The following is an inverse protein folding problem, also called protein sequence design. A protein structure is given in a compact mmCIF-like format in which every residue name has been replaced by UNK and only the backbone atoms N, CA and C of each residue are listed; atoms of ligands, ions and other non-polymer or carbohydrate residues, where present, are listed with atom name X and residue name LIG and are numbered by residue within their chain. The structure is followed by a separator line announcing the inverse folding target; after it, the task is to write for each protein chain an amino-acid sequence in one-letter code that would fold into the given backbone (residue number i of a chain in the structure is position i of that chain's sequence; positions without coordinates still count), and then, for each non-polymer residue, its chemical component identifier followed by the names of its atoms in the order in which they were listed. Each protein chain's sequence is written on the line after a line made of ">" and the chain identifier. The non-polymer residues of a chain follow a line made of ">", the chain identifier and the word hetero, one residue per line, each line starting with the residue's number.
data_IF_277099183663
#
_entry.id   IF_277099183663
#
_cell.length_a   1.000
_cell.length_b   1.000
_cell.length_c   1.000
_cell.angle_alpha   90.00
_cell.angle_beta   90.00
_cell.angle_gamma   90.00
#
_symmetry.space_group_name_H-M   'P 1'
#
loop_
_entity.id
_entity.type
_entity.pdbx_description
1 polymer ?
#
# COMPACT_ATOMS: atom_id res chain seq x y z
N UNK A 1 -0.74 -9.31 -27.52
CA UNK A 1 -0.14 -8.44 -26.27
C UNK A 1 -0.75 -7.48 -26.15
N UNK A 2 -1.11 -7.25 -24.75
CA UNK A 2 -2.36 -6.42 -24.36
C UNK A 2 -1.14 -5.32 -23.50
N UNK A 3 -0.75 -4.03 -24.67
CA UNK A 3 -0.02 -2.78 -23.57
C UNK A 3 -0.36 -2.31 -22.82
N UNK A 4 0.59 -2.78 -21.36
CA UNK A 4 -0.22 -2.67 -19.78
C UNK A 4 -0.04 -1.12 -19.85
N UNK A 5 -1.13 -0.54 -19.91
CA UNK A 5 -0.98 1.42 -19.60
C UNK A 5 -0.39 1.40 -18.78
N UNK A 6 0.56 1.68 -18.87
CA UNK A 6 1.71 2.61 -17.60
C UNK A 6 1.00 4.12 -17.05
N UNK A 7 0.66 3.69 -15.88
CA UNK A 7 0.24 4.87 -15.21
C UNK A 7 1.40 5.91 -14.43
N UNK A 8 1.26 6.79 -14.92
CA UNK A 8 2.43 7.79 -13.86
C UNK A 8 1.55 8.42 -13.23
N UNK A 9 1.29 8.30 -11.57
CA UNK A 9 1.26 9.04 -10.80
C UNK A 9 2.37 10.02 -10.21
N UNK A 10 2.77 10.98 -10.06
CA UNK A 10 3.55 11.68 -9.23
C UNK A 10 3.18 11.94 -8.14
N UNK A 11 3.40 9.98 -7.11
CA UNK A 11 2.88 9.98 -5.77
C UNK A 11 4.25 10.78 -4.67
N UNK A 12 3.79 12.20 -4.40
CA UNK A 12 4.53 12.41 -3.03
C UNK A 12 4.12 11.90 -1.82
N UNK A 13 5.38 11.70 -0.89
CA UNK A 13 5.46 11.21 0.40
C UNK A 13 6.33 11.14 1.44
N UNK A 14 6.48 11.57 2.74
CA UNK A 14 7.54 11.64 3.54
C UNK A 14 7.87 10.26 4.08
N UNK A 15 9.14 10.22 4.13
CA UNK A 15 9.63 8.70 4.76
C UNK A 15 9.76 9.04 6.35
N UNK A 16 9.70 8.41 7.35
CA UNK A 16 9.65 8.57 8.56
C UNK A 16 11.17 8.23 9.05
N UNK A 17 11.55 8.80 10.05
CA UNK A 17 12.74 8.69 10.88
C UNK A 17 13.17 7.08 11.20
N UNK A 18 14.08 6.79 10.86
CA UNK A 18 14.68 5.34 10.83
C UNK A 18 14.22 4.10 9.87
N UNK A 19 13.58 4.77 8.76
CA UNK A 19 13.24 3.81 7.26
C UNK A 19 14.15 4.25 6.34
N UNK A 20 14.38 3.11 5.90
CA UNK A 20 15.37 3.12 4.63
C UNK A 20 14.62 2.90 3.14
N UNK A 21 14.48 3.50 1.91
CA UNK A 21 14.37 2.87 0.79
C UNK A 21 15.44 2.09 0.15
N UNK A 22 14.50 1.19 -0.20
CA UNK A 22 15.08 -0.49 -0.91
C UNK A 22 14.41 -0.34 -2.33
N UNK A 23 15.33 -1.01 -3.21
CA UNK A 23 14.65 -1.27 -4.58
C UNK A 23 13.66 -2.45 -4.12
N UNK A 24 12.55 -2.46 -4.69
CA UNK A 24 11.29 -3.25 -4.59
C UNK A 24 11.62 -4.71 -5.34
N UNK A 25 12.30 -5.33 -5.91
CA UNK A 25 13.22 -5.90 -6.40
C UNK A 25 14.23 -7.15 -5.65
N UNK A 26 14.74 -6.05 -4.94
CA UNK A 26 15.99 -6.57 -3.62
C UNK A 26 15.29 -7.33 -2.51
N UNK A 27 14.16 -7.24 -2.64
CA UNK A 27 13.68 -7.60 -1.55
C UNK A 27 12.21 -8.92 -1.71
N UNK A 28 12.14 -9.08 -2.92
CA UNK A 28 11.16 -9.93 -3.80
C UNK A 28 9.90 -9.25 -3.74
N UNK A 29 9.51 -8.35 -4.01
CA UNK A 29 8.25 -6.84 -3.91
C UNK A 29 7.83 -6.57 -5.18
N UNK A 30 7.98 -7.27 -6.26
CA UNK A 30 8.30 -6.85 -7.67
C UNK A 30 6.95 -6.07 -8.14
N UNK A 31 5.68 -6.09 -6.99
CA UNK A 31 4.66 -5.93 -7.28
C UNK A 31 4.29 -4.16 -6.23
N UNK A 32 5.35 -3.91 -5.89
CA UNK A 32 5.62 -3.27 -4.81
C UNK A 32 6.10 -1.76 -5.91
N UNK A 33 5.66 -0.68 -5.71
CA UNK A 33 6.33 0.78 -6.80
C UNK A 33 7.37 1.35 -5.70
N UNK A 34 7.07 1.40 -4.43
CA UNK A 34 7.90 1.82 -3.11
C UNK A 34 7.80 0.61 -2.33
N UNK A 35 9.35 0.66 -1.42
CA UNK A 35 9.71 -0.47 -0.44
C UNK A 35 10.39 0.34 0.35
N UNK A 36 10.09 0.53 1.88
CA UNK A 36 11.08 0.83 2.42
C UNK A 36 11.33 -0.17 3.89
N UNK A 37 12.28 -0.02 4.30
CA UNK A 37 12.88 -1.28 5.59
C UNK A 37 13.07 -0.54 6.59
N UNK A 38 12.69 -1.26 8.32
CA UNK A 38 13.27 -0.11 9.12
C UNK A 38 14.76 -0.62 9.47
N UNK A 39 15.48 0.38 9.85
CA UNK A 39 16.68 0.07 9.84
C UNK A 39 17.46 -0.71 11.18
N UNK A 40 16.38 -0.91 12.08
CA UNK A 40 16.65 -1.62 13.02
C UNK A 40 15.83 -2.93 13.14
N UNK A 41 15.89 -4.07 12.78
CA UNK A 41 15.58 -5.48 12.76
C UNK A 41 14.96 -5.52 14.05
N UNK A 42 13.74 -6.18 13.86
CA UNK A 42 13.07 -6.87 15.34
C UNK A 42 12.97 -8.19 15.36
N UNK A 43 14.08 -8.93 16.66
CA UNK A 43 14.00 -10.49 16.22
C UNK A 43 14.32 -10.52 14.64
N UNK A 44 13.97 -11.83 13.94
CA UNK A 44 14.51 -12.07 12.42
C UNK A 44 13.82 -11.53 11.79
N UNK A 45 12.94 -10.71 11.89
CA UNK A 45 11.83 -10.03 11.08
C UNK A 45 12.68 -8.56 10.95
N UNK A 46 12.61 -7.87 9.53
CA UNK A 46 13.13 -6.36 9.19
C UNK A 46 11.54 -5.33 8.79
N UNK A 47 11.12 -4.76 9.91
CA UNK A 47 9.89 -4.52 9.37
C UNK A 47 9.88 -3.80 8.21
N UNK A 48 8.96 -3.88 7.35
CA UNK A 48 8.93 -3.10 5.92
C UNK A 48 7.70 -2.20 5.68
N UNK A 49 7.46 -1.18 5.41
CA UNK A 49 6.56 -0.82 4.29
C UNK A 49 6.69 -0.62 2.95
N UNK A 50 5.01 -1.57 2.38
CA UNK A 50 4.81 -1.80 0.53
C UNK A 50 3.92 -0.20 0.61
N UNK A 51 4.27 -0.04 -0.80
CA UNK A 51 3.33 1.10 -1.59
C UNK A 51 3.12 0.29 -2.81
N UNK A 52 1.96 -0.59 -3.24
CA UNK A 52 1.51 -0.25 -4.48
C UNK A 52 0.50 0.14 -5.15
N UNK A 53 0.30 0.51 -7.03
CA UNK A 53 -0.55 1.43 -7.09
C UNK A 53 -1.18 -0.13 -8.62
N UNK A 54 -2.66 0.15 -8.55
CA UNK A 54 -3.35 -0.76 -9.23
C UNK A 54 -4.28 -0.30 -10.10
N UNK A 55 -4.36 -0.54 -11.53
CA UNK A 55 -5.76 -0.16 -11.88
C UNK A 55 -6.85 -1.05 -11.55
N UNK A 56 -8.21 -0.33 -11.31
CA UNK A 56 -9.31 -1.01 -10.95
C UNK A 56 -10.31 -0.79 -11.52
N UNK A 57 -11.10 -1.20 -12.93
CA UNK A 57 -11.81 -0.52 -13.95
C UNK A 57 -12.53 -1.42 -13.66
N UNK A 58 -13.04 -2.45 -13.06
CA UNK A 58 -14.22 -2.78 -12.47
C UNK A 58 -15.05 -2.34 -11.37
N UNK A 59 -16.26 -2.69 -11.29
CA UNK A 59 -17.14 -1.65 -10.58
C UNK A 59 -16.72 -2.52 -8.65
N UNK A 60 -15.66 -3.28 -8.57
CA UNK A 60 -15.63 -3.93 -6.99
C UNK A 60 -15.60 -2.74 -6.08
N UNK A 61 -16.69 -2.99 -4.90
CA UNK A 61 -16.16 -2.34 -3.92
C UNK A 61 -14.97 -2.75 -3.22
N UNK A 62 -14.57 -1.34 -2.37
CA UNK A 62 -13.23 -1.43 -1.86
C UNK A 62 -13.58 -2.33 -0.69
N UNK A 63 -14.21 -2.98 -0.41
CA UNK A 63 -14.19 -4.05 0.84
C UNK A 63 -13.68 -5.28 -0.33
N UNK A 64 -14.23 -5.22 -1.03
CA UNK A 64 -14.03 -7.07 -1.93
C UNK A 64 -12.48 -6.89 -2.55
N UNK A 65 -12.43 -5.25 -3.14
CA UNK A 65 -10.97 -5.71 -3.32
C UNK A 65 -10.34 -5.60 -1.89
N UNK A 66 -10.25 -5.61 -0.74
CA UNK A 66 -9.94 -5.30 0.37
C UNK A 66 -9.71 -7.45 0.55
N UNK A 67 -10.63 -7.90 0.64
CA UNK A 67 -10.76 -9.14 0.49
C UNK A 67 -10.42 -10.15 -0.57
N UNK A 68 -10.03 -9.65 -1.57
CA UNK A 68 -9.31 -10.24 -2.82
C UNK A 68 -7.54 -9.91 -2.24
N UNK A 69 -6.96 -8.78 -1.72
CA UNK A 69 -5.82 -8.33 -1.52
C UNK A 69 -5.58 -9.56 -0.38
N UNK A 70 -6.64 -10.21 1.02
CA UNK A 70 -6.23 -10.53 1.94
C UNK A 70 -6.59 -12.20 1.66
N UNK A 71 -6.98 -12.42 0.61
CA UNK A 71 -6.71 -14.01 0.00
C UNK A 71 -6.15 -13.96 -1.37
N UNK A 72 -5.48 -13.27 -1.73
CA UNK A 72 -4.16 -13.08 -2.37
C UNK A 72 -2.89 -13.30 -1.49
N UNK A 73 -2.69 -12.64 -0.65
CA UNK A 73 -1.57 -12.92 0.71
C UNK A 73 -2.03 -14.22 1.23
N UNK A 74 -3.09 -14.41 1.69
CA UNK A 74 -3.34 -16.07 2.44
C UNK A 74 -3.03 -17.15 0.96
N UNK A 75 -2.76 -16.77 0.20
CA UNK A 75 -2.41 -18.03 -0.73
C UNK A 75 -0.53 -18.58 -0.12
N UNK A 76 -0.05 -17.70 0.10
CA UNK A 76 1.78 -17.66 0.72
C UNK A 76 1.73 -18.14 2.36
N UNK A 77 1.02 -17.79 2.89
CA UNK A 77 0.88 -18.01 4.47
C UNK A 77 0.28 -19.06 5.03
N UNK A 78 1.43 -19.21 6.06
CA UNK A 78 0.75 -20.46 6.66
C UNK A 78 -0.99 -20.52 7.78
N UNK A 79 -0.80 -19.15 8.19
CA UNK A 79 -2.51 -18.57 8.71
C UNK A 79 -2.43 -17.42 8.43
N UNK A 80 -3.95 -16.80 8.41
CA UNK A 80 -3.79 -15.55 8.04
C UNK A 80 -5.64 -14.97 8.88
N UNK A 81 -5.54 -14.43 9.73
CA UNK A 81 -6.76 -13.39 10.01
C UNK A 81 -7.11 -11.80 10.06
N UNK A 82 -7.84 -11.74 9.62
CA UNK A 82 -8.05 -10.78 9.77
C UNK A 82 -8.69 -10.08 11.14
N UNK A 83 -8.16 -9.08 11.85
CA UNK A 83 -8.35 -8.71 13.21
C UNK A 83 -9.15 -7.77 13.61
N UNK A 84 -9.14 -6.87 12.46
CA UNK A 84 -9.90 -5.42 12.45
C UNK A 84 -9.94 -4.83 11.05
N UNK A 85 -10.82 -4.38 11.22
CA UNK A 85 -11.49 -3.73 9.48
C UNK A 85 -12.16 -2.47 9.54
N UNK A 86 -11.53 -1.58 8.86
CA UNK A 86 -12.55 -0.23 8.91
C UNK A 86 -12.62 0.51 7.82
N UNK A 87 -14.12 0.73 7.46
CA UNK A 87 -13.93 1.77 6.38
C UNK A 87 -13.72 3.13 5.82
N UNK A 88 -12.89 3.53 5.57
CA UNK A 88 -12.78 5.62 5.91
C UNK A 88 -13.09 6.11 4.17
N UNK A 89 -12.86 7.15 4.24
CA UNK A 89 -13.14 8.09 2.83
C UNK A 89 -14.50 8.38 2.59
N UNK A 90 -14.95 8.53 1.67
CA UNK A 90 -16.58 9.03 1.40
C UNK A 90 -16.74 9.10 -0.23
N UNK A 91 -18.26 9.23 -0.56
CA UNK A 91 -18.59 8.98 -1.69
C UNK A 91 -17.40 8.59 -2.97
N UNK A 92 -16.69 9.19 -4.14
CA UNK A 92 -15.82 9.24 -4.92
C UNK A 92 -14.63 8.83 -4.60
N UNK A 93 -14.03 8.76 -3.13
CA UNK A 93 -12.63 7.99 -2.91
C UNK A 93 -12.84 7.57 -1.50
N UNK A 94 -13.75 6.16 -1.34
CA UNK A 94 -13.84 5.10 -0.62
C UNK A 94 -12.74 4.73 -0.18
N UNK A 95 -11.70 4.32 1.00
CA UNK A 95 -10.67 2.98 1.35
C UNK A 95 -11.21 2.11 2.74
N UNK A 96 -10.31 1.30 3.20
CA UNK A 96 -10.15 0.49 3.75
C UNK A 96 -8.89 0.50 4.82
N UNK A 97 -9.02 0.70 5.79
CA UNK A 97 -7.46 0.37 6.97
C UNK A 97 -8.17 -1.16 7.71
N UNK A 98 -7.54 -2.26 7.60
CA UNK A 98 -7.04 -3.71 7.99
C UNK A 98 -5.88 -4.10 9.12
N UNK A 99 -6.39 -4.55 9.89
CA UNK A 99 -4.90 -4.73 10.82
C UNK A 99 -5.12 -6.64 10.56
N UNK A 100 -4.06 -7.47 10.42
CA UNK A 100 -3.77 -8.87 9.90
C UNK A 100 -3.10 -9.38 10.84
N UNK A 101 -3.13 -10.58 11.10
CA UNK A 101 -2.59 -11.16 11.91
C UNK A 101 -1.85 -12.34 11.10
N UNK A 102 -0.48 -12.43 10.80
CA UNK A 102 -0.01 -13.47 9.77
C UNK A 102 1.11 -14.45 10.62
N UNK A 103 1.04 -15.90 10.06
CA UNK A 103 1.75 -16.75 10.18
C UNK A 103 2.31 -17.23 9.24
N UNK A 104 3.84 -17.49 9.27
CA UNK A 104 4.50 -17.53 7.86
C UNK A 104 5.17 -19.13 7.78
N UNK A 105 5.11 -19.57 6.90
CA UNK A 105 5.30 -20.71 6.51
C UNK A 105 6.58 -21.44 7.21
N UNK A 106 7.61 -20.48 7.81
CA UNK A 106 8.71 -20.45 9.20
C UNK A 106 8.13 -21.00 10.49
N UNK A 107 6.80 -20.62 10.33
CA UNK A 107 6.13 -20.39 12.03
C UNK A 107 6.45 -18.94 12.23
N UNK A 108 6.80 -17.58 11.58
CA UNK A 108 6.87 -16.74 12.29
C UNK A 108 5.45 -15.95 12.51
N UNK A 109 5.06 -15.47 13.61
CA UNK A 109 4.12 -14.53 13.59
C UNK A 109 4.00 -12.91 13.58
N UNK A 110 3.67 -12.51 12.29
CA UNK A 110 3.49 -10.95 12.46
C UNK A 110 2.23 -10.36 12.01
N UNK A 111 2.00 -8.97 12.15
CA UNK A 111 1.36 -8.36 12.31
C UNK A 111 1.24 -7.45 11.02
N UNK A 112 0.40 -7.80 10.24
CA UNK A 112 0.55 -6.26 9.39
C UNK A 112 -0.67 -5.34 8.75
N UNK A 113 -0.82 -4.24 8.80
CA UNK A 113 -1.13 -3.35 8.95
C UNK A 113 -1.75 -2.63 7.36
N UNK A 114 -3.00 -2.66 7.03
CA UNK A 114 -3.19 -2.45 5.74
C UNK A 114 -3.85 -1.04 5.30
N UNK A 115 -3.72 -0.03 4.78
CA UNK A 115 -4.28 0.59 4.28
C UNK A 115 -4.16 1.28 2.15
N UNK A 116 -5.91 0.45 1.88
CA UNK A 116 -6.37 0.69 0.46
C UNK A 116 -7.15 1.63 0.62
N UNK A 117 -6.54 2.77 -0.64
CA UNK A 117 -7.62 4.25 -0.91
C UNK A 117 -7.90 4.01 -2.20
N UNK A 118 -9.01 4.34 -2.35
CA UNK A 118 -9.29 4.65 -4.03
C UNK A 118 -8.91 6.08 -4.47
N UNK A 119 -8.08 6.04 -5.67
CA UNK A 119 -7.65 7.13 -6.43
C UNK A 119 -8.88 7.34 -7.78
N UNK A 120 -9.85 8.13 -7.61
CA UNK A 120 -10.34 8.89 -8.68
C UNK A 120 -9.96 9.17 -9.66
N UNK A 121 -10.32 8.41 -11.40
CA UNK A 121 -9.74 8.95 -12.46
C UNK A 121 -10.85 10.07 -12.75
N UNK A 122 -10.53 10.17 -14.10
CA UNK A 122 -11.32 11.36 -14.97
C UNK A 122 -12.73 10.14 -15.46
N UNK A 123 -12.88 8.96 -15.34
CA UNK A 123 -14.02 7.76 -14.70
C UNK A 123 -13.77 7.16 -14.21
N UNK A 124 -15.13 6.11 -14.10
CA UNK A 124 -15.12 5.37 -12.94
C UNK A 124 -13.71 3.94 -13.22
N UNK A 125 -14.10 3.87 -14.69
CA UNK A 125 -12.89 3.01 -15.05
C UNK A 125 -11.45 3.09 -14.96
N UNK A 126 -11.19 3.99 -14.97
CA UNK A 126 -9.72 4.82 -14.92
C UNK A 126 -9.22 5.00 -13.01
N UNK A 127 -10.23 4.24 -12.33
CA UNK A 127 -9.85 4.67 -10.57
C UNK A 127 -8.52 3.88 -10.59
N UNK A 128 -7.89 3.86 -9.53
CA UNK A 128 -6.58 3.31 -9.28
C UNK A 128 -6.74 3.22 -7.62
N UNK A 129 -6.36 1.88 -7.29
CA UNK A 129 -6.34 1.75 -6.09
C UNK A 129 -4.86 1.82 -5.28
N UNK A 130 -4.21 2.41 -4.74
CA UNK A 130 -2.97 2.94 -3.47
C UNK A 130 -3.41 1.11 -2.72
N UNK A 131 -2.34 0.41 -2.24
CA UNK A 131 -2.55 -0.37 -1.23
C UNK A 131 -1.13 -0.26 -0.53
N UNK A 132 -0.84 0.58 0.60
CA UNK A 132 0.13 0.55 1.36
C UNK A 132 0.05 -0.47 2.86
N UNK A 133 1.35 -1.15 3.02
CA UNK A 133 1.08 -2.30 3.66
C UNK A 133 2.49 -1.91 4.74
N UNK A 134 2.26 -1.50 6.35
CA UNK A 134 3.64 -1.94 7.33
C UNK A 134 3.29 -3.40 7.77
N UNK A 135 4.81 -4.39 7.52
CA UNK A 135 4.31 -5.74 8.09
C UNK A 135 5.68 -5.28 8.84
N UNK A 136 5.12 -5.95 10.03
CA UNK A 136 6.61 -6.26 11.69
C UNK A 136 5.80 -7.10 12.30
N UNK A 137 6.54 -7.77 13.26
CA UNK A 137 5.88 -8.54 14.28
C UNK A 137 5.06 -7.80 15.26
N UNK A 138 4.49 -8.54 16.32
CA UNK A 138 3.57 -8.09 17.26
C UNK A 138 4.07 -6.98 17.75
N UNK A 139 5.17 -6.79 18.30
CA UNK A 139 5.39 -5.91 19.12
C UNK A 139 6.47 -4.92 18.56
N UNK A 140 6.91 -4.88 17.60
CA UNK A 140 7.54 -3.79 16.46
C UNK A 140 6.45 -3.02 16.11
N UNK A 141 5.26 -4.11 15.41
CA UNK A 141 3.80 -3.00 15.47
C UNK A 141 3.12 -1.95 16.12
N UNK A 142 3.52 -2.25 17.42
CA UNK A 142 2.83 -1.69 18.70
C UNK A 142 4.00 -0.13 18.68
N UNK A 143 4.93 -0.73 18.54
CA UNK A 143 5.68 0.71 18.18
C UNK A 143 5.83 1.35 16.90
N UNK A 144 5.68 1.29 16.00
CA UNK A 144 6.16 1.70 14.80
C UNK A 144 4.58 1.95 14.49
N UNK A 145 3.07 1.58 14.79
CA UNK A 145 2.31 1.92 14.09
C UNK A 145 1.98 3.58 14.00
N UNK A 146 2.93 4.55 14.91
CA UNK A 146 2.89 5.87 14.49
C UNK A 146 3.44 6.57 13.59
N UNK A 147 4.45 6.22 13.18
CA UNK A 147 5.44 6.03 11.98
C UNK A 147 4.86 6.03 10.86
N UNK A 148 3.92 4.63 10.68
CA UNK A 148 3.31 4.27 9.62
C UNK A 148 1.95 5.38 9.51
N UNK A 149 1.41 5.23 10.25
CA UNK A 149 0.56 6.56 10.04
C UNK A 149 0.58 7.74 10.02
N UNK A 150 1.55 8.55 10.28
CA UNK A 150 2.29 9.41 9.70
C UNK A 150 2.85 9.43 8.24
N UNK A 151 3.19 8.52 7.78
CA UNK A 151 3.54 7.97 6.08
C UNK A 151 2.49 7.96 5.54
N UNK A 152 1.40 7.18 5.71
CA UNK A 152 -0.27 7.13 5.00
C UNK A 152 -0.42 8.65 4.81
N UNK A 153 -0.34 9.34 6.18
CA UNK A 153 -0.84 10.58 6.03
C UNK A 153 -0.08 11.90 5.49
N UNK A 154 0.84 11.61 5.10
CA UNK A 154 1.97 12.29 3.86
C UNK A 154 1.40 11.98 2.59
N UNK A 155 0.98 10.64 2.10
CA UNK A 155 0.77 10.03 0.72
C UNK A 155 -0.13 10.90 0.00
N UNK A 156 0.27 12.18 -0.81
CA UNK A 156 -0.80 12.39 -2.11
C UNK A 156 -0.03 12.37 -3.53
N UNK A 157 -1.28 11.99 -4.30
CA UNK A 157 -1.02 12.15 -5.78
C UNK A 157 -0.59 13.82 -6.14
N UNK A 158 0.51 14.09 -6.67
CA UNK A 158 0.58 15.72 -7.26
C UNK A 158 -0.06 15.55 -8.63
N UNK A 159 -0.79 16.77 -8.79
CA UNK A 159 -1.12 17.28 -9.62
C UNK A 159 -0.16 18.04 -10.99
N UNK A 160 0.73 17.74 -11.77
CA UNK A 160 1.00 17.78 -13.02
C UNK A 160 0.63 19.06 -13.78
N UNK A 161 0.67 19.93 -13.27
CA UNK A 161 -0.15 21.26 -14.21
C UNK A 161 0.50 21.16 -15.12
N UNK A 162 0.66 20.42 -16.67
CA UNK A 162 1.13 20.55 -18.08
C UNK A 162 0.68 22.34 -18.26
N UNK A 163 1.35 22.89 -18.24
CA UNK A 163 1.59 24.74 -18.32
C UNK A 163 1.40 24.39 -19.90
N UNK A 164 0.36 24.80 -20.15
CA UNK A 164 0.21 24.81 -21.99
C UNK A 164 1.45 25.95 -22.10
N UNK A 165 1.97 25.38 -23.13
CA UNK A 165 3.29 26.92 -23.60
C UNK A 165 2.18 27.37 -24.74
N UNK A 166 1.78 28.65 -24.26
CA UNK A 166 0.98 29.19 -25.30
C UNK A 166 1.85 29.80 -26.54
N UNK A 167 1.97 29.14 -28.09
CA UNK A 167 2.37 29.49 -28.78
C UNK A 167 1.49 30.82 -29.24
N UNK A 168 2.13 32.09 -28.85
CA UNK A 168 2.02 32.89 -29.45
C UNK A 168 2.41 33.11 -30.23
N UNK A 169 2.16 32.82 -31.51
CA UNK A 169 2.58 33.55 -32.86
C UNK A 169 1.49 34.07 -33.79
#
# INVERSE_FOLDING_TARGET
>A
MATQDRVSLPLGFDIPDGWVPVEPASVGAEGAVFVAVHSVPDAEFTPNITLSVGQRPDEAQITDIADEAVERLGRTMAALEVVRRKVIGTGLAPGVTQVLRIRTGEGQELVQTQVQLTVPGASPAERLILEIACTATPEAARRLGDDFRRFVGSVHVRRDFTADEGEDS
#
